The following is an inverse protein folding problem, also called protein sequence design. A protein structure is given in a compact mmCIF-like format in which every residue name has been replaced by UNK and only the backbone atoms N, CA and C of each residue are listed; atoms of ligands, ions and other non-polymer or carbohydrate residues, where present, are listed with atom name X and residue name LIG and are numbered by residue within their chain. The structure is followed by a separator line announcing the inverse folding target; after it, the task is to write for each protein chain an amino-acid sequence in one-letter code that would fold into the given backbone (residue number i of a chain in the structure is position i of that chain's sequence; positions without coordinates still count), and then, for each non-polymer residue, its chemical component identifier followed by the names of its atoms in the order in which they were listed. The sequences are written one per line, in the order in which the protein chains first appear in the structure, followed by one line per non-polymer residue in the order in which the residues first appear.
data_IF_931057876514
#
_entry.id   IF_931057876514
#
_cell.length_a   1.000
_cell.length_b   1.000
_cell.length_c   1.000
_cell.angle_alpha   90.00
_cell.angle_beta   90.00
_cell.angle_gamma   90.00
#
_symmetry.space_group_name_H-M   'P 1'
#
loop_
_entity.id
_entity.type
_entity.pdbx_description
1 polymer ?
#
# COMPACT_ATOMS: atom_id res chain seq x y z
N UNK A 1 -17.71 -49.76 4.73
CA UNK A 1 -16.92 -49.84 3.51
C UNK A 1 -15.30 -50.00 3.87
N UNK A 2 -14.29 -49.99 3.58
CA UNK A 2 -12.86 -49.12 3.81
C UNK A 2 -12.55 -48.22 2.44
N UNK A 3 -12.60 -47.29 2.61
CA UNK A 3 -11.81 -46.07 1.52
C UNK A 3 -10.10 -47.34 1.34
N UNK A 4 -10.23 -47.30 0.11
CA UNK A 4 -8.90 -47.81 -0.32
C UNK A 4 -7.80 -46.99 -0.05
N UNK A 5 -7.06 -47.41 0.99
CA UNK A 5 -5.82 -46.49 0.99
C UNK A 5 -4.78 -46.58 -0.87
N UNK A 6 -4.79 -45.59 -1.39
CA UNK A 6 -4.15 -45.98 -2.70
C UNK A 6 -2.90 -46.00 -1.79
N UNK A 7 -2.00 -47.23 -2.06
CA UNK A 7 -0.42 -47.82 -2.20
C UNK A 7 0.07 -46.17 -2.46
N UNK A 8 0.76 -45.90 -1.97
CA UNK A 8 2.19 -45.01 -2.34
C UNK A 8 2.67 -45.47 -3.73
N UNK A 9 2.34 -44.47 -4.67
CA UNK A 9 3.60 -44.70 -5.36
C UNK A 9 5.02 -45.46 -5.17
N UNK A 10 5.89 -46.14 -5.81
CA UNK A 10 7.14 -46.55 -5.26
C UNK A 10 8.07 -46.05 -6.45
N UNK A 11 8.72 -45.40 -6.22
CA UNK A 11 10.15 -45.98 -7.55
C UNK A 11 11.38 -45.97 -7.05
N UNK A 12 12.11 -46.18 -7.77
CA UNK A 12 13.68 -45.98 -7.85
C UNK A 12 14.38 -44.94 -7.93
N UNK A 13 15.69 -43.92 -7.28
CA UNK A 13 15.57 -43.04 -7.51
C UNK A 13 16.54 -42.05 -6.46
N UNK A 14 16.26 -40.75 -7.30
CA UNK A 14 17.43 -40.07 -6.08
C UNK A 14 16.45 -39.61 -4.92
N UNK A 15 16.66 -39.37 -3.67
CA UNK A 15 15.85 -38.18 -2.91
C UNK A 15 15.86 -37.28 -3.06
N UNK A 16 14.77 -36.09 -2.97
CA UNK A 16 14.47 -34.49 -3.56
C UNK A 16 15.48 -34.16 -2.43
N UNK A 17 15.31 -34.27 -1.37
CA UNK A 17 15.95 -34.06 0.05
C UNK A 17 17.36 -34.18 -0.08
N UNK A 18 17.63 -35.42 0.90
CA UNK A 18 19.14 -35.72 1.24
C UNK A 18 19.96 -36.02 -0.44
N UNK A 19 19.30 -35.89 -1.45
CA UNK A 19 20.03 -36.64 -2.58
C UNK A 19 20.38 -38.24 -2.75
N UNK A 20 20.28 -39.25 -1.59
CA UNK A 20 20.22 -40.29 -1.71
C UNK A 20 19.59 -41.15 -2.46
N UNK A 21 20.36 -42.08 -3.60
CA UNK A 21 19.79 -43.15 -4.33
C UNK A 21 19.42 -44.59 -3.73
N UNK A 22 18.13 -44.16 -3.87
CA UNK A 22 17.56 -45.72 -2.92
C UNK A 22 16.21 -46.11 -4.19
N UNK A 23 16.16 -47.64 -3.30
CA UNK A 23 15.75 -48.80 -4.50
C UNK A 23 14.06 -48.33 -4.03
N UNK A 24 13.92 -47.83 -2.85
CA UNK A 24 12.15 -47.49 -2.73
C UNK A 24 12.01 -46.21 -1.97
N UNK A 25 11.52 -45.09 -3.04
CA UNK A 25 11.17 -43.43 -2.61
C UNK A 25 9.48 -43.70 -2.75
N UNK A 26 9.02 -43.13 -1.77
CA UNK A 26 8.01 -42.61 -1.19
C UNK A 26 7.13 -41.22 -1.66
N UNK A 27 6.49 -41.30 -2.51
CA UNK A 27 5.86 -39.78 -2.74
C UNK A 27 5.66 -38.89 -2.29
N UNK A 28 4.96 -37.43 -2.31
CA UNK A 28 4.28 -36.94 -1.27
C UNK A 28 2.47 -37.26 -1.42
N UNK A 29 2.28 -37.37 -0.48
CA UNK A 29 0.49 -37.47 -0.47
C UNK A 29 -0.10 -37.60 -1.34
N UNK A 30 0.03 -35.48 -1.12
CA UNK A 30 -0.79 -34.39 -1.89
C UNK A 30 -0.18 -33.88 -3.26
N UNK A 31 0.55 -33.98 -3.37
CA UNK A 31 1.01 -33.58 -4.88
C UNK A 31 1.39 -35.08 -5.67
N UNK A 32 2.19 -35.63 -5.32
CA UNK A 32 2.61 -36.66 -5.61
C UNK A 32 3.87 -35.98 -7.10
N UNK A 33 4.45 -35.39 -7.00
CA UNK A 33 5.36 -34.55 -7.60
C UNK A 33 6.75 -34.90 -7.46
N UNK A 34 6.68 -35.02 -5.92
CA UNK A 34 7.99 -34.83 -4.84
C UNK A 34 8.34 -36.09 -4.52
N UNK A 35 9.85 -36.91 -4.18
CA UNK A 35 9.99 -37.90 -3.80
C UNK A 35 11.26 -38.47 -2.76
N UNK A 36 10.89 -39.06 -1.40
CA UNK A 36 11.16 -39.15 -0.43
C UNK A 36 11.61 -41.11 0.07
N UNK A 37 13.34 -41.23 0.27
CA UNK A 37 13.67 -42.35 1.15
C UNK A 37 12.52 -42.12 2.89
N UNK A 38 11.55 -41.31 2.99
CA UNK A 38 11.59 -41.63 4.64
C UNK A 38 10.35 -39.98 4.95
N UNK A 39 9.95 -40.49 5.59
CA UNK A 39 8.63 -38.85 5.52
C UNK A 39 9.86 -38.06 6.49
N UNK A 40 11.07 -38.65 7.72
CA UNK A 40 11.76 -37.66 7.80
C UNK A 40 12.20 -37.01 6.90
N UNK A 41 12.79 -36.92 5.63
CA UNK A 41 13.09 -36.48 4.78
C UNK A 41 12.14 -35.36 3.77
N UNK A 42 10.87 -35.99 3.84
CA UNK A 42 9.67 -35.23 3.52
C UNK A 42 9.62 -34.02 4.81
N UNK A 43 9.45 -34.47 5.52
CA UNK A 43 9.53 -33.26 7.18
C UNK A 43 10.37 -32.33 6.96
N UNK A 44 11.35 -32.83 6.87
CA UNK A 44 12.45 -31.67 6.74
C UNK A 44 12.75 -30.87 5.63
N UNK A 45 12.52 -31.42 4.30
CA UNK A 45 12.49 -30.76 3.25
C UNK A 45 11.25 -29.40 3.12
N UNK A 46 9.97 -29.70 3.63
CA UNK A 46 9.00 -29.26 3.84
C UNK A 46 8.90 -27.84 3.46
N UNK A 47 9.41 -27.19 4.21
CA UNK A 47 9.92 -25.77 4.09
C UNK A 47 9.92 -25.16 2.86
N UNK A 48 10.79 -26.03 2.09
CA UNK A 48 11.33 -25.88 0.17
C UNK A 48 9.53 -26.48 -0.20
N UNK A 49 9.30 -28.07 -0.24
CA UNK A 49 8.61 -28.65 -1.35
C UNK A 49 6.87 -27.62 -1.04
N UNK A 50 6.82 -27.59 0.22
CA UNK A 50 5.62 -27.25 0.28
C UNK A 50 5.33 -25.39 -0.94
N UNK A 51 6.17 -25.09 -1.04
CA UNK A 51 5.81 -23.98 -1.62
C UNK A 51 5.49 -23.94 -3.42
N UNK A 52 5.65 -25.57 -3.86
CA UNK A 52 5.79 -26.11 -5.08
C UNK A 52 4.14 -27.05 -4.78
N UNK A 53 4.27 -27.48 -4.17
CA UNK A 53 2.65 -28.67 -3.24
C UNK A 53 1.77 -28.17 -3.38
N UNK A 54 1.74 -27.21 -2.27
CA UNK A 54 0.39 -26.15 -2.40
C UNK A 54 0.09 -25.11 -3.30
N UNK A 55 -1.54 -25.07 -3.44
CA UNK A 55 -1.78 -24.19 -4.04
C UNK A 55 -1.16 -22.78 -3.27
N UNK A 56 -1.60 -21.61 -4.75
CA UNK A 56 -0.91 -20.58 -4.57
C UNK A 56 -1.39 -19.54 -3.55
N UNK A 57 -2.91 -19.81 -3.52
CA UNK A 57 -4.13 -19.19 -3.11
C UNK A 57 -3.64 -19.64 -1.10
N UNK A 58 -2.85 -20.56 -0.99
CA UNK A 58 -2.85 -20.97 0.38
C UNK A 58 -1.78 -20.91 0.83
N UNK A 59 -0.59 -20.02 0.06
CA UNK A 59 0.54 -19.71 0.40
C UNK A 59 0.47 -18.81 1.62
N UNK A 60 1.11 -18.31 2.40
CA UNK A 60 1.13 -17.11 3.11
C UNK A 60 1.93 -16.07 2.31
N UNK A 61 2.05 -14.85 2.59
CA UNK A 61 2.86 -13.70 2.00
C UNK A 61 4.33 -13.89 2.00
N UNK A 62 4.70 -14.70 3.02
CA UNK A 62 6.50 -15.14 3.11
C UNK A 62 6.74 -16.03 1.98
N UNK A 63 5.92 -17.22 2.34
CA UNK A 63 6.07 -18.22 1.03
C UNK A 63 6.26 -17.73 0.08
N UNK A 64 5.58 -16.72 -0.69
CA UNK A 64 5.27 -15.79 -1.78
C UNK A 64 6.49 -14.91 -2.03
N UNK A 65 7.21 -14.66 -1.03
CA UNK A 65 8.72 -13.68 -1.09
C UNK A 65 9.52 -15.14 -0.98
N UNK A 66 9.93 -16.21 -0.27
CA UNK A 66 10.80 -16.70 -0.31
C UNK A 66 10.54 -17.61 -1.78
N UNK A 67 9.93 -17.74 -2.97
CA UNK A 67 9.34 -18.33 -4.10
C UNK A 67 10.32 -16.70 -5.05
N UNK A 68 10.00 -15.64 -4.60
CA UNK A 68 10.99 -14.72 -5.51
C UNK A 68 12.02 -14.65 -5.46
N UNK A 69 12.49 -14.84 -3.88
CA UNK A 69 14.00 -14.90 -3.27
C UNK A 69 14.71 -16.36 -4.41
N UNK A 70 14.39 -16.96 -4.20
CA UNK A 70 14.52 -18.40 -5.09
C UNK A 70 14.92 -17.92 -6.86
N UNK A 71 13.76 -17.32 -7.39
CA UNK A 71 13.86 -17.38 -8.51
C UNK A 71 14.46 -16.03 -9.05
N UNK A 72 14.88 -15.41 -8.29
CA UNK A 72 15.74 -14.09 -8.06
C UNK A 72 14.97 -13.11 -9.07
N UNK A 73 13.52 -12.78 -8.38
CA UNK A 73 12.87 -11.85 -9.14
C UNK A 73 12.31 -10.94 -8.16
N UNK A 74 11.57 -9.88 -8.43
CA UNK A 74 10.80 -9.17 -7.84
C UNK A 74 9.63 -9.73 -7.37
N UNK A 75 9.37 -9.15 -5.97
CA UNK A 75 7.70 -9.72 -5.59
C UNK A 75 6.87 -8.81 -6.68
N UNK A 76 5.82 -9.46 -6.97
CA UNK A 76 4.54 -8.95 -8.15
C UNK A 76 3.58 -8.84 -6.80
N UNK A 77 3.62 -9.55 -5.96
CA UNK A 77 2.06 -10.09 -5.19
C UNK A 77 2.04 -8.59 -4.01
N UNK A 78 0.28 -8.02 -4.28
CA UNK A 78 0.38 -6.82 -3.50
C UNK A 78 0.26 -7.15 -1.79
N UNK A 79 -0.04 -8.31 -1.31
CA UNK A 79 -0.06 -8.63 -0.50
C UNK A 79 1.80 -8.55 0.34
N UNK A 80 2.44 -9.08 -0.58
CA UNK A 80 4.17 -9.38 -0.29
C UNK A 80 4.74 -7.83 -0.39
N UNK A 81 4.44 -7.32 -1.26
CA UNK A 81 5.01 -5.84 -1.29
C UNK A 81 4.67 -4.83 -0.34
N UNK A 82 3.57 -5.12 0.06
CA UNK A 82 2.85 -4.00 1.53
C UNK A 82 3.56 -4.86 2.88
N UNK A 83 3.44 -6.18 3.07
CA UNK A 83 3.78 -6.64 4.18
C UNK A 83 5.24 -6.49 4.40
N UNK A 84 6.14 -6.36 3.19
CA UNK A 84 7.70 -6.75 3.25
C UNK A 84 7.95 -5.40 3.38
N UNK A 85 7.50 -4.15 2.76
CA UNK A 85 7.85 -2.96 2.70
C UNK A 85 8.29 -2.19 1.32
N UNK A 86 8.38 -3.40 0.55
CA UNK A 86 8.56 -2.66 -1.15
C UNK A 86 7.72 -1.88 -1.41
N UNK A 87 6.31 -1.41 -1.07
CA UNK A 87 5.81 -0.39 -1.58
C UNK A 87 5.98 0.90 -0.68
N UNK A 88 7.02 0.80 0.55
CA UNK A 88 7.16 1.85 1.14
C UNK A 88 8.59 2.51 0.94
N UNK A 89 9.29 1.16 0.05
CA UNK A 89 10.59 1.69 -0.54
C UNK A 89 10.68 2.09 -1.98
N UNK A 90 10.97 4.13 -1.91
CA UNK A 90 10.54 5.01 -3.40
C UNK A 90 11.86 4.30 -4.15
N UNK A 91 12.95 3.95 -4.35
CA UNK A 91 14.02 3.81 -5.41
C UNK A 91 14.24 2.50 -5.58
N UNK A 92 14.32 2.13 -6.64
CA UNK A 92 14.40 0.77 -7.42
C UNK A 92 15.64 -0.06 -6.43
N UNK A 93 16.89 0.64 -6.28
CA UNK A 93 17.90 0.43 -5.32
C UNK A 93 18.03 -0.20 -4.22
N UNK A 94 16.49 0.03 -3.14
CA UNK A 94 15.89 -0.29 -2.00
C UNK A 94 14.76 -1.35 -1.86
N UNK A 95 14.46 -1.75 -3.29
CA UNK A 95 13.90 -2.67 -3.47
C UNK A 95 14.58 -4.13 -3.51
N UNK A 96 15.70 -3.71 -3.95
CA UNK A 96 16.58 -4.71 -4.75
C UNK A 96 17.28 -4.92 -3.28
N UNK A 97 17.67 -3.90 -2.50
CA UNK A 97 17.98 -4.61 -1.13
C UNK A 97 17.11 -5.32 -0.07
N UNK A 98 15.75 -4.65 -0.25
CA UNK A 98 15.01 -5.84 0.43
C UNK A 98 14.85 -7.35 -0.05
N UNK A 99 15.07 -7.15 -1.38
CA UNK A 99 14.84 -8.43 -1.57
C UNK A 99 16.46 -9.28 -1.22
N UNK A 100 17.88 -8.79 -1.38
CA UNK A 100 18.82 -9.24 -1.12
C UNK A 100 18.71 -9.63 -0.09
N UNK A 101 17.77 -8.59 1.36
CA UNK A 101 18.30 -9.25 2.90
C UNK A 101 17.08 -10.48 2.98
N UNK A 102 16.02 -10.64 2.46
CA UNK A 102 15.01 -12.13 2.08
C UNK A 102 15.93 -13.00 1.55
N UNK A 103 16.43 -12.70 0.42
CA UNK A 103 17.35 -13.83 -0.11
C UNK A 103 18.57 -14.47 0.95
N UNK A 104 18.90 -13.39 1.40
CA UNK A 104 19.73 -13.95 2.53
C UNK A 104 19.30 -14.93 3.65
N UNK A 105 18.32 -14.74 3.85
CA UNK A 105 17.51 -15.00 4.95
C UNK A 105 16.95 -16.47 4.26
N UNK A 106 16.37 -16.87 3.38
CA UNK A 106 16.04 -18.23 2.84
C UNK A 106 16.57 -18.45 1.80
N UNK A 107 17.71 -18.17 1.48
CA UNK A 107 18.64 -19.04 0.30
C UNK A 107 19.73 -19.88 1.16
N UNK A 108 20.28 -18.57 2.00
CA UNK A 108 21.65 -18.74 2.88
C UNK A 108 20.87 -19.59 3.90
N UNK A 109 20.14 -18.35 4.73
CA UNK A 109 19.99 -19.42 6.06
C UNK A 109 19.14 -19.82 5.66
N UNK A 110 18.60 -20.68 5.06
CA UNK A 110 17.62 -21.69 4.67
C UNK A 110 16.23 -21.14 6.20
N UNK A 111 15.87 -20.24 6.25
CA UNK A 111 14.91 -20.28 7.35
C UNK A 111 13.73 -20.23 6.64
N UNK A 112 13.13 -21.04 7.22
CA UNK A 112 11.26 -21.53 7.01
C UNK A 112 10.55 -20.31 6.57
N UNK A 113 10.04 -19.99 5.50
CA UNK A 113 9.01 -18.81 5.17
C UNK A 113 8.02 -18.72 6.39
N UNK A 114 7.44 -20.13 7.26
CA UNK A 114 6.75 -19.69 8.15
C UNK A 114 6.62 -18.99 9.16
N UNK A 115 8.26 -19.54 9.44
CA UNK A 115 8.67 -18.38 10.99
C UNK A 115 8.38 -17.08 10.35
N UNK A 116 9.58 -16.65 9.25
CA UNK A 116 8.99 -15.22 9.13
C UNK A 116 7.69 -14.45 8.81
N UNK A 117 7.19 -15.26 8.35
CA UNK A 117 5.44 -15.22 8.33
C UNK A 117 4.71 -14.67 9.91
N UNK A 118 5.04 -15.56 10.85
CA UNK A 118 4.65 -15.87 12.16
C UNK A 118 5.47 -14.18 12.78
N UNK A 119 6.70 -14.19 12.97
CA UNK A 119 7.26 -12.80 13.41
C UNK A 119 6.81 -11.56 12.73
N UNK A 120 6.45 -11.19 11.30
CA UNK A 120 5.65 -10.74 10.92
C UNK A 120 4.20 -10.37 11.61
N UNK A 121 3.15 -11.64 11.62
CA UNK A 121 2.15 -11.26 12.34
C UNK A 121 2.50 -10.80 13.63
N UNK A 122 3.53 -11.03 14.21
CA UNK A 122 3.52 -10.63 16.03
C UNK A 122 4.09 -9.02 15.57
N UNK A 123 4.79 -8.20 14.45
CA UNK A 123 4.66 -6.91 14.79
C UNK A 123 6.47 -7.16 14.57
N UNK A 124 7.36 -7.97 14.99
CA UNK A 124 8.98 -8.49 15.19
C UNK A 124 9.26 -8.89 14.21
N UNK A 125 9.02 -8.29 12.94
CA UNK A 125 9.79 -8.79 11.22
C UNK A 125 11.37 -8.23 11.85
N UNK A 126 11.34 -7.42 12.25
CA UNK A 126 13.07 -6.24 12.46
C UNK A 126 13.46 -7.03 13.21
N UNK A 127 13.65 -7.58 14.45
CA UNK A 127 13.69 -8.47 15.43
C UNK A 127 14.62 -10.00 14.44
N UNK A 128 13.61 -10.62 13.87
CA UNK A 128 13.69 -11.95 12.88
C UNK A 128 14.94 -11.25 11.72
N UNK A 129 15.09 -10.22 11.15
CA UNK A 129 15.86 -10.35 10.39
C UNK A 129 17.56 -9.70 11.23
N UNK A 130 17.28 -8.90 12.25
CA UNK A 130 18.09 -8.37 13.13
C UNK A 130 19.07 -9.88 14.11
N UNK A 131 18.05 -10.67 14.52
CA UNK A 131 18.29 -11.70 15.19
C UNK A 131 19.52 -12.94 14.03
N UNK A 132 18.69 -12.74 12.53
CA UNK A 132 19.56 -13.60 11.69
C UNK A 132 20.94 -13.42 11.18
N UNK A 133 21.11 -11.77 10.99
CA UNK A 133 22.04 -10.99 10.51
C UNK A 133 23.36 -11.31 11.46
N UNK A 134 22.85 -10.74 12.85
CA UNK A 134 23.66 -11.10 13.70
C UNK A 134 24.55 -12.24 13.88
N UNK A 135 24.00 -13.05 13.88
CA UNK A 135 25.05 -14.37 14.01
C UNK A 135 25.60 -14.48 12.97
N UNK A 136 25.97 -14.24 11.77
CA UNK A 136 26.71 -14.27 11.07
C UNK A 136 27.62 -12.77 11.06
N UNK A 137 29.16 -13.76 11.58
CA UNK A 137 30.51 -12.42 11.38
C UNK A 137 30.37 -11.11 10.60
N UNK A 138 30.37 -10.26 11.28
CA UNK A 138 30.64 -9.25 10.63
C UNK A 138 30.96 -8.47 9.38
N UNK A 139 31.93 -9.72 8.82
CA UNK A 139 32.92 -9.64 7.57
C UNK A 139 31.95 -10.08 6.22
N UNK A 140 31.03 -10.47 7.14
CA UNK A 140 30.03 -11.51 5.96
C UNK A 140 28.92 -11.21 6.10
N UNK A 141 27.95 -9.82 6.83
CA UNK A 141 26.46 -9.66 6.76
C UNK A 141 26.17 -9.09 5.39
N UNK A 142 26.68 -8.62 4.55
CA UNK A 142 26.56 -7.97 3.05
C UNK A 142 26.11 -6.97 3.63
N UNK A 143 26.21 -5.66 2.37
CA UNK A 143 25.77 -4.54 2.62
C UNK A 143 24.41 -4.13 2.17
N UNK A 144 23.40 -5.49 2.29
CA UNK A 144 22.14 -5.16 2.62
C UNK A 144 21.43 -5.03 3.88
N UNK A 145 22.35 -5.77 4.65
CA UNK A 145 22.01 -5.49 6.52
C UNK A 145 22.26 -4.49 6.75
N UNK A 146 23.53 -3.36 6.56
CA UNK A 146 24.14 -1.76 7.02
C UNK A 146 23.31 -1.26 5.92
N UNK A 147 22.56 -1.33 4.79
CA UNK A 147 21.23 -0.88 4.65
C UNK A 147 20.07 -0.78 5.18
N UNK A 148 19.05 -2.16 5.47
CA UNK A 148 18.79 -2.74 6.28
C UNK A 148 18.51 -1.73 7.98
N UNK A 149 19.44 -1.62 8.31
CA UNK A 149 19.86 -0.97 9.87
C UNK A 149 19.53 0.76 9.97
N UNK A 150 19.78 1.05 8.78
CA UNK A 150 19.12 2.59 8.36
C UNK A 150 17.61 2.55 7.79
N UNK A 151 17.48 1.35 7.35
CA UNK A 151 16.15 2.03 6.82
C UNK A 151 15.09 0.98 7.55
N UNK A 152 15.09 0.36 8.53
CA UNK A 152 13.92 -0.05 9.69
C UNK A 152 12.90 0.13 9.37
N UNK A 153 12.36 1.62 9.71
CA UNK A 153 10.84 2.53 8.89
C UNK A 153 10.22 1.58 8.36
N UNK A 154 10.93 0.79 7.03
CA UNK A 154 10.30 0.71 5.83
C UNK A 154 9.01 -1.08 6.33
N UNK A 155 10.34 -1.59 7.70
CA UNK A 155 9.69 -2.69 7.46
C UNK A 155 8.71 -2.28 9.09
N UNK A 156 8.06 -1.68 9.75
CA UNK A 156 7.53 -1.74 10.75
C UNK A 156 5.88 -1.58 10.16
N UNK A 157 5.30 -2.09 10.86
CA UNK A 157 3.81 -2.35 10.55
C UNK A 157 2.99 -1.17 10.50
N UNK A 158 2.01 -0.49 10.10
CA UNK A 158 1.40 0.58 10.09
C UNK A 158 0.60 0.27 11.32
N UNK A 159 0.37 1.13 12.24
CA UNK A 159 -0.32 0.89 13.83
C UNK A 159 -1.83 0.85 13.31
N UNK A 160 -2.41 0.51 11.82
CA UNK A 160 -3.88 0.18 11.80
C UNK A 160 -4.12 -0.86 10.83
N UNK A 161 -4.64 -1.84 10.75
CA UNK A 161 -4.83 -2.68 10.27
C UNK A 161 -5.64 -2.02 8.93
N UNK A 162 -5.02 -1.85 7.55
CA UNK A 162 -5.18 -1.49 6.48
C UNK A 162 -6.45 -2.24 6.15
N UNK A 163 -7.76 -1.72 6.09
CA UNK A 163 -9.11 -2.22 5.85
C UNK A 163 -9.37 -1.32 4.02
N UNK A 164 -7.73 -0.85 3.50
CA UNK A 164 -8.19 -0.44 2.37
C UNK A 164 -7.58 -1.45 0.94
N UNK A 165 -7.96 -2.66 1.61
CA UNK A 165 -7.70 -4.08 0.86
C UNK A 165 -8.96 -4.50 1.19
N UNK A 166 -9.88 -4.36 1.97
CA UNK A 166 -11.06 -4.78 1.68
C UNK A 166 -11.38 -4.90 0.28
N UNK A 167 -11.70 -6.20 -0.09
CA UNK A 167 -12.18 -5.82 -1.46
C UNK A 167 -13.27 -5.55 -2.13
N UNK A 168 -13.95 -4.61 -2.99
CA UNK A 168 -15.05 -4.30 -3.24
C UNK A 168 -15.41 -5.40 -4.01
N UNK A 169 -16.30 -6.63 -2.68
CA UNK A 169 -16.89 -8.04 -3.37
C UNK A 169 -18.07 -7.66 -4.05
N UNK A 170 -18.37 -8.70 -4.97
CA UNK A 170 -19.41 -8.68 -5.74
C UNK A 170 -20.72 -8.69 -5.03
N UNK A 171 -21.03 -8.65 -3.63
CA UNK A 171 -21.49 -7.51 -2.53
C UNK A 171 -22.00 -6.54 -2.59
N UNK A 172 -20.93 -5.85 -2.56
CA UNK A 172 -20.61 -4.40 -2.08
C UNK A 172 -21.18 -4.03 -3.53
N UNK A 173 -20.48 -4.39 -4.88
CA UNK A 173 -20.60 -4.14 -5.84
C UNK A 173 -22.49 -3.98 -6.22
N UNK A 174 -22.78 -5.65 -5.67
CA UNK A 174 -24.68 -5.66 -6.11
C UNK A 174 -25.18 -4.85 -5.68
N UNK A 175 -25.36 -4.89 -4.36
CA UNK A 175 -25.76 -3.30 -3.42
C UNK A 175 -25.45 -2.12 -3.59
N UNK A 176 -24.50 -1.86 -3.94
CA UNK A 176 -24.21 0.38 -4.30
C UNK A 176 -24.77 -0.42 -5.95
N UNK A 177 -25.23 -1.41 -7.32
CA UNK A 177 -25.95 -0.99 -8.43
C UNK A 177 -26.88 -0.63 -7.91
N UNK A 178 -27.70 -1.59 -7.06
CA UNK A 178 -29.26 -1.22 -6.51
C UNK A 178 -29.24 -0.34 -5.93
N UNK A 179 -28.53 0.63 -5.28
CA UNK A 179 -28.70 1.72 -4.31
C UNK A 179 -28.58 3.04 -5.06
N UNK A 180 -28.25 2.40 -6.46
CA UNK A 180 -27.79 4.10 -7.92
C UNK A 180 -29.27 3.50 -8.74
N UNK A 181 -30.18 2.60 -8.45
CA UNK A 181 -31.08 2.46 -9.38
C UNK A 181 -31.14 1.23 -10.30
N UNK A 182 -30.20 0.88 -10.29
CA UNK A 182 -29.90 -0.46 -11.01
C UNK A 182 -30.95 -1.42 -10.51
N UNK A 183 -31.15 -2.67 -12.12
CA UNK A 183 -32.48 -3.47 -11.90
C UNK A 183 -31.57 -4.49 -10.81
N UNK A 184 -32.88 -4.91 -9.98
CA UNK A 184 -32.97 -5.52 -9.16
C UNK A 184 -32.52 -7.61 -9.98
N UNK A 185 -32.85 -7.46 -11.40
CA UNK A 185 -32.86 -8.27 -12.62
C UNK A 185 -31.50 -8.79 -12.99
N UNK A 186 -30.73 -7.39 -12.85
CA UNK A 186 -29.43 -7.39 -13.57
C UNK A 186 -28.37 -8.31 -12.96
N UNK A 187 -27.46 -9.48 -13.64
CA UNK A 187 -26.82 -10.56 -12.85
C UNK A 187 -25.47 -9.66 -12.87
N UNK A 188 -24.61 -10.29 -12.14
CA UNK A 188 -23.07 -9.39 -11.68
C UNK A 188 -22.82 -9.34 -12.91
N UNK A 189 -22.49 -10.48 -14.27
CA UNK A 189 -21.75 -9.79 -15.22
C UNK A 189 -22.71 -8.91 -16.27
N UNK A 190 -23.71 -8.76 -16.09
CA UNK A 190 -24.28 -7.63 -16.49
C UNK A 190 -23.65 -6.21 -16.16
N UNK A 191 -23.89 -6.18 -14.52
CA UNK A 191 -23.17 -4.90 -13.61
C UNK A 191 -21.94 -4.73 -14.12
N UNK A 192 -21.21 -6.01 -14.33
CA UNK A 192 -19.62 -5.42 -14.37
C UNK A 192 -19.79 -4.74 -15.85
N UNK A 193 -20.30 -5.52 -16.69
CA UNK A 193 -20.05 -5.51 -18.23
C UNK A 193 -20.86 -3.95 -18.44
N UNK A 194 -21.91 -3.02 -17.83
CA UNK A 194 -22.10 -1.82 -17.82
C UNK A 194 -21.22 -0.98 -17.64
N UNK A 195 -21.11 -1.54 -16.13
CA UNK A 195 -20.06 -0.38 -15.56
C UNK A 195 -18.78 -0.20 -16.41
N UNK A 196 -18.38 -1.08 -17.25
CA UNK A 196 -17.11 -0.93 -17.80
C UNK A 196 -16.76 -0.19 -18.77
N UNK A 197 -18.20 -0.13 -19.42
CA UNK A 197 -18.31 0.93 -20.49
C UNK A 197 -18.34 2.81 -19.95
N UNK A 198 -18.14 2.50 -18.87
CA UNK A 198 -18.45 4.19 -17.89
C UNK A 198 -16.80 4.73 -18.38
N UNK A 199 -17.01 6.36 -18.28
CA UNK A 199 -15.95 6.94 -18.12
C UNK A 199 -15.21 6.67 -16.34
N UNK A 200 -14.17 7.12 -16.32
CA UNK A 200 -13.14 7.16 -15.44
C UNK A 200 -13.74 7.53 -14.27
N UNK A 201 -14.70 8.90 -14.62
CA UNK A 201 -15.40 10.00 -13.20
C UNK A 201 -16.27 9.05 -12.59
N UNK A 202 -17.09 8.27 -13.46
CA UNK A 202 -18.11 7.57 -12.60
C UNK A 202 -17.91 6.31 -12.30
N UNK A 203 -16.71 5.95 -12.81
CA UNK A 203 -16.41 4.87 -11.78
C UNK A 203 -15.97 5.24 -10.09
N UNK A 204 -15.07 6.22 -10.50
CA UNK A 204 -14.33 7.05 -8.97
C UNK A 204 -15.68 7.05 -8.54
N UNK A 205 -16.89 7.77 -8.97
CA UNK A 205 -17.98 8.08 -8.03
C UNK A 205 -18.66 6.87 -7.34
N UNK A 206 -18.60 5.76 -8.50
CA UNK A 206 -19.37 4.75 -8.09
C UNK A 206 -19.05 3.77 -7.11
N UNK A 207 -17.67 3.55 -6.95
CA UNK A 207 -16.70 2.92 -6.24
C UNK A 207 -16.90 3.98 -4.99
N UNK A 208 -16.76 5.39 -5.04
CA UNK A 208 -17.11 5.84 -3.98
C UNK A 208 -18.55 5.61 -2.62
N UNK A 209 -19.30 5.36 -3.84
CA UNK A 209 -20.85 5.07 -3.11
C UNK A 209 -20.89 3.48 -2.27
N UNK A 210 -19.70 2.41 -2.90
CA UNK A 210 -19.60 1.21 -2.74
C UNK A 210 -19.16 1.40 -1.10
N UNK A 211 -18.03 2.26 -1.27
CA UNK A 211 -17.29 2.53 0.24
C UNK A 211 -18.33 3.04 1.00
N UNK A 212 -19.13 4.17 1.22
CA UNK A 212 -19.88 5.11 1.74
C UNK A 212 -21.10 3.98 2.03
N UNK A 213 -21.63 2.98 1.77
CA UNK A 213 -22.57 2.07 1.86
C UNK A 213 -21.87 0.76 3.01
N UNK A 214 -20.90 0.56 3.27
CA UNK A 214 -20.12 -0.05 3.99
C UNK A 214 -20.07 -0.04 5.38
N UNK A 215 -20.56 -0.28 6.28
CA UNK A 215 -20.85 -0.04 7.60
C UNK A 215 -19.00 -0.21 8.37
N UNK A 216 -19.22 0.82 9.22
CA UNK A 216 -17.76 0.98 10.06
C UNK A 216 -16.18 1.36 9.16
N UNK A 217 -17.03 1.26 7.87
CA UNK A 217 -15.64 1.57 7.00
C UNK A 217 -14.97 3.64 7.13
N UNK A 218 -13.89 3.29 6.91
CA UNK A 218 -12.82 4.69 7.35
C UNK A 218 -12.27 4.64 6.29
N UNK A 219 -12.06 6.59 5.35
CA UNK A 219 -11.02 6.56 4.33
C UNK A 219 -9.65 6.93 5.19
N UNK A 220 -8.73 5.98 4.47
CA UNK A 220 -7.61 6.23 5.02
C UNK A 220 -6.73 7.03 3.91
N UNK A 221 -5.47 8.23 4.10
CA UNK A 221 -5.18 8.80 3.18
C UNK A 221 -4.09 7.34 1.83
N UNK A 222 -3.88 6.21 2.26
CA UNK A 222 -3.90 5.49 1.31
C UNK A 222 -4.88 5.17 0.10
N UNK A 223 -5.94 6.22 0.61
CA UNK A 223 -6.68 5.91 -0.58
C UNK A 223 -7.25 7.17 -1.63
N UNK A 224 -7.22 6.75 -2.81
CA UNK A 224 -7.25 7.76 -3.45
C UNK A 224 -8.54 8.33 -3.52
N UNK A 225 -9.75 7.69 -3.10
CA UNK A 225 -11.04 8.58 -2.82
C UNK A 225 -10.43 9.68 -1.45
N UNK A 226 -9.69 9.68 -0.98
CA UNK A 226 -9.48 10.45 0.44
C UNK A 226 -8.99 11.82 -0.14
N UNK A 227 -8.37 11.73 -1.50
CA UNK A 227 -8.02 13.22 -2.25
C UNK A 227 -9.44 13.49 -2.91
N UNK A 228 -10.05 12.47 -3.72
CA UNK A 228 -11.08 12.48 -4.88
C UNK A 228 -12.18 12.98 -3.92
N UNK A 229 -12.40 12.89 -2.81
CA UNK A 229 -13.44 13.78 -2.07
C UNK A 229 -13.54 14.00 -0.99
N UNK A 230 -12.35 15.12 -1.19
CA UNK A 230 -11.90 16.21 -0.54
C UNK A 230 -11.64 15.98 1.07
N UNK A 231 -11.51 14.85 1.42
CA UNK A 231 -11.29 14.23 3.09
C UNK A 231 -9.77 14.36 3.19
N UNK A 232 -9.31 15.04 2.79
CA UNK A 232 -7.62 15.71 2.79
C UNK A 232 -7.82 16.94 3.05
N UNK A 233 -8.74 17.73 3.31
CA UNK A 233 -8.91 19.22 3.55
C UNK A 233 -9.25 19.22 4.95
N UNK A 234 -9.47 17.99 5.67
CA UNK A 234 -10.27 17.61 7.03
C UNK A 234 -8.78 17.84 7.83
N UNK A 235 -8.72 18.22 9.15
CA UNK A 235 -7.94 18.51 9.72
C UNK A 235 -8.10 17.88 10.85
N UNK A 236 -8.54 16.89 11.20
CA UNK A 236 -9.08 15.67 12.16
C UNK A 236 -9.94 15.08 12.05
N UNK A 237 -9.60 13.66 11.98
CA UNK A 237 -10.84 12.32 12.07
C UNK A 237 -12.21 12.58 12.29
N UNK A 238 -12.56 13.92 13.95
CA UNK A 238 -13.97 14.38 13.55
C UNK A 238 -14.87 15.24 12.70
N UNK A 239 -13.41 15.62 11.78
CA UNK A 239 -14.04 16.94 10.71
C UNK A 239 -14.00 15.70 9.25
N UNK A 240 -13.43 15.13 9.31
CA UNK A 240 -13.81 13.65 8.18
C UNK A 240 -14.82 12.90 8.34
N UNK A 241 -15.18 12.53 9.85
CA UNK A 241 -16.44 11.72 10.21
C UNK A 241 -17.97 12.66 9.57
N UNK A 242 -17.99 13.46 10.11
CA UNK A 242 -18.34 14.78 9.98
C UNK A 242 -18.86 15.13 8.24
N UNK A 243 -17.63 14.99 7.31
CA UNK A 243 -17.87 15.15 5.93
C UNK A 243 -18.43 13.93 5.11
N UNK A 244 -18.04 12.25 6.21
CA UNK A 244 -18.26 10.92 5.63
C UNK A 244 -20.20 11.04 6.03
N UNK A 245 -20.70 11.72 7.09
CA UNK A 245 -22.17 11.72 7.66
C UNK A 245 -22.56 13.10 6.64
N UNK A 246 -21.64 13.90 5.92
CA UNK A 246 -22.80 14.55 4.81
C UNK A 246 -22.83 13.99 3.64
N UNK A 247 -21.89 13.11 3.35
CA UNK A 247 -21.85 12.37 1.92
C UNK A 247 -23.07 11.39 2.26
N UNK A 248 -23.18 10.55 3.23
CA UNK A 248 -23.85 10.02 2.99
C UNK A 248 -25.88 10.46 3.33
N UNK A 249 -26.05 11.75 3.38
CA UNK A 249 -27.19 12.05 3.50
C UNK A 249 -27.02 12.77 2.08
N UNK A 250 -26.27 13.10 1.23
CA UNK A 250 -26.05 13.73 0.24
C UNK A 250 -26.78 12.41 -0.85
N UNK A 251 -25.81 11.51 -0.94
CA UNK A 251 -26.42 10.60 -1.97
C UNK A 251 -27.80 9.40 -1.24
N UNK A 252 -28.27 9.95 -0.70
CA UNK A 252 -29.97 9.79 -0.25
C UNK A 252 -30.61 10.46 -0.87
N UNK A 253 -29.94 11.79 -0.97
CA UNK A 253 -31.38 13.11 -1.26
C UNK A 253 -31.31 13.21 -2.75
N UNK A 254 -29.99 12.87 -3.66
CA UNK A 254 -29.65 13.37 -4.95
C UNK A 254 -29.67 12.01 -5.98
N UNK A 255 -29.91 11.44 -6.96
CA UNK A 255 -29.63 10.38 -8.21
C UNK A 255 -28.47 10.50 -8.41
N UNK A 256 -27.94 9.06 -8.45
CA UNK A 256 -26.54 9.12 -8.69
C UNK A 256 -25.87 9.76 -10.10
N UNK A 257 -26.76 10.10 -11.09
CA UNK A 257 -26.45 11.13 -12.12
C UNK A 257 -26.13 12.77 -11.79
N UNK A 258 -27.35 13.09 -10.98
CA UNK A 258 -26.75 14.32 -10.04
C UNK A 258 -25.49 14.47 -9.64
N UNK A 259 -25.13 13.68 -8.73
CA UNK A 259 -23.87 12.75 -7.70
C UNK A 259 -22.43 13.15 -8.91
N UNK A 260 -22.73 12.68 -9.90
CA UNK A 260 -21.70 12.13 -10.81
C UNK A 260 -21.49 13.22 -11.27
N UNK A 261 -22.41 14.21 -12.23
CA UNK A 261 -22.44 15.61 -12.81
C UNK A 261 -21.98 15.99 -12.16
N UNK A 262 -22.25 16.46 -10.63
CA UNK A 262 -21.70 17.90 -9.82
C UNK A 262 -20.01 17.10 -10.02
N UNK A 263 -19.73 16.07 -9.42
CA UNK A 263 -18.40 15.34 -9.05
C UNK A 263 -17.67 15.85 -10.34
N UNK A 264 -18.00 15.68 -11.72
CA UNK A 264 -17.18 15.54 -13.20
C UNK A 264 -17.06 16.91 -13.51
N UNK A 265 -17.99 18.14 -13.15
CA UNK A 265 -18.08 19.22 -12.83
C UNK A 265 -17.30 20.28 -11.95
N UNK A 266 -16.33 20.00 -10.76
CA UNK A 266 -16.14 20.30 -9.95
C UNK A 266 -16.82 20.83 -8.88
N UNK A 267 -18.55 21.22 -8.95
CA UNK A 267 -19.35 21.22 -8.43
C UNK A 267 -20.49 20.87 -7.12
N UNK A 268 -19.58 19.82 -6.95
CA UNK A 268 -19.90 19.15 -5.67
C UNK A 268 -20.20 20.37 -4.51
N UNK A 269 -19.63 21.19 -4.15
CA UNK A 269 -19.57 22.19 -3.07
C UNK A 269 -21.08 22.84 -3.46
N UNK A 270 -21.56 23.38 -4.98
CA UNK A 270 -22.93 23.59 -5.22
C UNK A 270 -23.70 22.61 -4.55
N UNK A 271 -23.37 21.39 -4.97
CA UNK A 271 -24.50 20.75 -4.71
C UNK A 271 -24.99 20.08 -3.55
N UNK A 272 -24.00 20.05 -2.54
CA UNK A 272 -23.57 20.30 -1.24
C UNK A 272 -24.53 21.18 -0.26
N UNK A 273 -24.57 22.63 -1.14
CA UNK A 273 -25.52 23.71 -0.82
C UNK A 273 -26.70 23.50 -1.19
N UNK A 274 -26.76 23.12 -2.50
CA UNK A 274 -28.33 23.11 -2.88
C UNK A 274 -29.46 22.06 -1.67
N UNK A 275 -28.72 20.61 -1.12
CA UNK A 275 -28.82 19.73 -0.39
C UNK A 275 -28.99 20.52 1.23
N UNK A 276 -28.87 21.55 1.69
CA UNK A 276 -28.88 21.88 3.30
C UNK A 276 -27.52 21.52 3.92
N UNK A 277 -26.39 20.86 3.08
CA UNK A 277 -25.54 20.24 3.73
C UNK A 277 -24.25 21.11 3.21
N UNK A 278 -23.96 22.93 3.74
CA UNK A 278 -22.90 23.54 3.28
C UNK A 278 -21.61 23.16 3.87
N UNK A 279 -20.65 22.85 2.84
CA UNK A 279 -19.14 22.60 3.18
C UNK A 279 -19.02 24.03 3.67
N UNK A 280 -18.15 23.92 4.85
CA UNK A 280 -17.52 25.37 5.46
C UNK A 280 -16.06 25.34 5.22
N UNK A 281 -15.84 24.26 5.30
CA UNK A 281 -13.95 24.14 5.58
C UNK A 281 -13.30 24.80 4.14
N UNK A 282 -12.49 25.76 4.26
CA UNK A 282 -12.05 26.01 3.05
C UNK A 282 -10.91 25.08 2.32
N UNK A 283 -10.50 24.22 3.03
CA UNK A 283 -9.43 23.25 2.38
C UNK A 283 -10.11 22.04 1.89
N UNK A 284 -11.05 21.71 2.11
CA UNK A 284 -12.46 20.85 2.07
C UNK A 284 -12.59 21.72 0.58
N UNK A 285 -13.04 22.22 0.05
CA UNK A 285 -13.54 23.76 -0.78
C UNK A 285 -12.31 23.67 -1.79
N UNK A 286 -11.40 24.15 -1.42
CA UNK A 286 -10.29 24.07 -2.22
C UNK A 286 -9.82 22.78 -3.48
N UNK A 287 -9.58 21.59 -2.36
CA UNK A 287 -9.62 20.30 -2.68
C UNK A 287 -10.93 19.79 -3.94
N UNK A 288 -12.38 20.33 -3.77
CA UNK A 288 -13.09 19.65 -4.27
C UNK A 288 -13.74 20.57 -5.62
N UNK A 289 -13.02 21.62 -5.86
CA UNK A 289 -13.82 23.19 -6.81
C UNK A 289 -12.43 22.79 -8.15
N UNK A 290 -11.50 22.04 -7.62
CA UNK A 290 -10.74 21.71 -8.53
C UNK A 290 -10.69 20.32 -8.97
N UNK A 291 -11.16 19.27 -8.11
CA UNK A 291 -11.00 18.15 -8.70
C UNK A 291 -12.55 17.60 -9.77
N UNK A 292 -11.91 16.99 -10.50
CA UNK A 292 -11.13 15.85 -11.12
C UNK A 292 -10.19 16.23 -12.04
N UNK A 293 -10.34 17.44 -12.64
CA UNK A 293 -9.29 17.98 -13.69
C UNK A 293 -7.91 18.51 -13.22
N UNK A 294 -7.99 19.26 -11.91
CA UNK A 294 -6.89 19.81 -11.45
C UNK A 294 -6.37 19.74 -9.92
N UNK A 295 -5.64 19.17 -9.06
CA UNK A 295 -5.60 19.31 -8.30
C UNK A 295 -4.13 19.43 -7.24
N UNK A 296 -3.98 20.76 -6.63
CA UNK A 296 -2.46 21.38 -6.41
C UNK A 296 -1.90 20.45 -5.75
N UNK A 297 -0.50 20.33 -6.10
CA UNK A 297 0.62 19.31 -5.57
C UNK A 297 0.75 19.06 -4.09
N UNK A 298 0.23 19.73 -3.51
CA UNK A 298 0.37 19.73 -1.65
C UNK A 298 -0.93 18.89 -1.53
N UNK A 299 -1.63 18.53 -2.04
CA UNK A 299 -2.40 17.55 -1.71
C UNK A 299 -2.42 16.11 -2.17
N UNK A 300 -1.52 15.74 -3.11
CA UNK A 300 -0.46 15.14 -2.98
C UNK A 300 0.65 14.68 -2.04
N UNK A 301 1.18 15.73 -2.18
CA UNK A 301 2.25 15.94 -0.92
C UNK A 301 1.65 15.46 0.77
N UNK A 302 0.32 15.62 0.52
CA UNK A 302 0.18 15.44 2.28
C UNK A 302 -0.65 13.92 2.27
N UNK A 303 -1.11 13.59 1.13
CA UNK A 303 -1.51 11.97 1.06
C UNK A 303 -0.51 11.42 0.74
N UNK A 304 0.74 11.45 0.56
CA UNK A 304 2.36 10.94 0.08
C UNK A 304 2.64 10.82 1.89
N UNK A 305 2.78 11.69 2.64
CA UNK A 305 3.13 12.01 3.96
C UNK A 305 2.65 11.47 5.28
N UNK A 306 1.42 11.07 4.46
CA UNK A 306 0.19 10.78 5.43
C UNK A 306 -0.44 9.12 5.18
N UNK A 307 -0.26 8.73 4.27
CA UNK A 307 -0.57 7.65 3.81
C UNK A 307 0.68 6.36 4.25
N UNK A 308 0.50 5.17 4.23
CA UNK A 308 1.68 4.18 4.20
C UNK A 308 2.42 3.48 3.64
N UNK A 309 1.17 3.66 1.93
CA UNK A 309 1.30 2.90 0.68
C UNK A 309 1.48 3.55 -0.54
N UNK A 310 1.71 5.01 0.07
CA UNK A 310 1.72 5.84 -1.67
C UNK A 310 3.24 6.14 -1.82
N UNK A 311 2.84 6.08 -3.25
CA UNK A 311 3.89 6.18 -4.19
C UNK A 311 4.44 7.71 -3.86
N UNK A 312 6.04 7.91 -4.23
CA UNK A 312 6.16 9.60 -4.83
C UNK A 312 5.94 9.64 -6.37
N UNK A 313 4.72 10.72 -6.39
CA UNK A 313 4.30 10.79 -7.37
C UNK A 313 5.73 12.35 -8.45
N UNK A 314 5.71 12.42 -9.68
CA UNK A 314 6.78 13.43 -10.23
C UNK A 314 6.72 14.80 -9.63
N UNK A 315 5.30 15.43 -9.27
CA UNK A 315 4.56 16.86 -8.83
C UNK A 315 5.01 16.81 -7.59
N UNK A 316 5.30 15.53 -6.74
CA UNK A 316 5.52 16.08 -5.13
C UNK A 316 6.85 15.72 -5.01
N UNK A 317 7.74 15.12 -6.20
CA UNK A 317 9.06 14.45 -5.97
C UNK A 317 9.73 16.03 -6.79
N UNK A 318 9.74 16.80 -7.29
CA UNK A 318 10.08 18.02 -8.39
C UNK A 318 9.53 19.21 -6.87
N UNK A 319 7.83 19.00 -6.05
CA UNK A 319 8.30 20.52 -5.99
C UNK A 319 8.46 20.79 -4.62
N UNK A 320 8.51 19.76 -3.93
CA UNK A 320 8.75 19.43 -2.40
C UNK A 320 10.04 19.01 -2.15
N UNK A 321 11.29 19.11 -2.93
CA UNK A 321 12.70 18.31 -2.86
C UNK A 321 13.19 16.91 -3.01
N UNK A 322 12.07 15.60 -2.95
CA UNK A 322 12.27 14.81 -2.95
C UNK A 322 13.59 14.59 -4.23
N UNK A 323 13.24 14.82 -5.38
CA UNK A 323 14.18 14.63 -6.31
C UNK A 323 15.77 14.90 -5.74
N UNK A 324 15.68 15.63 -4.78
CA UNK A 324 17.37 15.99 -4.41
C UNK A 324 17.59 15.08 -3.18
N UNK A 325 16.61 14.37 -2.69
CA UNK A 325 17.57 13.08 -2.07
C UNK A 325 18.13 12.24 -2.83
N UNK A 326 19.18 11.66 -2.33
CA UNK A 326 20.31 10.53 -2.69
C UNK A 326 19.53 8.93 -2.12
N UNK A 327 19.26 8.95 -1.47
CA UNK A 327 18.45 7.89 -0.76
C UNK A 327 17.46 7.59 0.05
N UNK A 328 17.07 6.35 0.45
CA UNK A 328 15.80 5.96 0.83
C UNK A 328 15.53 6.98 1.97
N UNK A 329 16.61 6.58 3.21
CA UNK A 329 16.88 7.35 4.46
C UNK A 329 16.51 8.95 4.36
N UNK A 330 17.16 9.75 3.73
CA UNK A 330 16.62 10.72 3.71
C UNK A 330 15.50 11.21 2.90
N UNK A 331 14.99 10.38 1.91
CA UNK A 331 13.53 10.21 1.34
C UNK A 331 12.78 10.53 2.67
N UNK A 332 12.87 9.61 3.41
CA UNK A 332 12.12 9.18 4.83
C UNK A 332 12.20 9.98 5.86
N UNK A 333 13.59 10.81 6.12
CA UNK A 333 13.49 12.02 6.82
C UNK A 333 12.73 13.17 6.40
N UNK A 334 13.31 13.82 5.23
CA UNK A 334 12.20 14.54 4.96
C UNK A 334 10.52 14.51 4.60
N UNK A 335 10.35 13.13 4.29
CA UNK A 335 8.66 12.78 4.37
C UNK A 335 8.27 13.12 6.51
N UNK A 336 9.05 12.84 7.22
CA UNK A 336 9.14 13.11 8.24
C UNK A 336 8.70 14.20 8.64
N UNK A 337 9.41 15.36 8.19
CA UNK A 337 9.38 16.88 7.99
C UNK A 337 8.50 17.25 7.51
N UNK A 338 7.71 16.87 6.44
CA UNK A 338 7.00 17.38 6.18
C UNK A 338 5.43 16.92 6.74
N UNK A 339 5.64 15.06 7.29
CA UNK A 339 4.28 15.05 8.20
C UNK A 339 3.99 15.49 9.33
N UNK A 340 5.34 16.24 10.26
CA UNK A 340 5.08 16.89 11.65
C UNK A 340 4.55 18.16 11.11
N UNK A 341 4.86 19.02 9.82
CA UNK A 341 4.15 20.43 9.77
C UNK A 341 2.23 20.11 9.08
N UNK A 342 2.24 19.07 8.69
CA UNK A 342 0.50 18.74 8.53
C UNK A 342 -0.15 18.01 9.94
N UNK A 343 0.56 17.60 10.76
CA UNK A 343 -0.31 17.00 11.93
C UNK A 343 -0.14 18.51 12.76
N UNK A 344 0.68 19.22 13.03
CA UNK A 344 0.42 20.43 14.21
C UNK A 344 -0.69 20.83 13.60
N UNK A 345 -1.20 21.57 14.72
CA UNK A 345 -2.38 22.53 15.14
C UNK A 345 -2.20 23.72 14.13
N UNK A 346 -1.71 23.90 14.04
CA UNK A 346 -1.31 25.43 12.98
C UNK A 346 -0.90 24.66 11.17
N UNK A 347 -1.41 23.98 10.77
CA UNK A 347 -1.10 22.90 10.05
C UNK A 347 -2.04 23.63 8.45
N UNK A 348 -1.40 24.28 7.68
CA UNK A 348 -1.99 25.25 6.48
C UNK A 348 -1.63 24.83 5.17
N UNK A 349 -1.99 23.30 4.50
CA UNK A 349 -1.94 23.11 3.39
C UNK A 349 -1.46 24.43 2.22
N UNK A 350 -2.30 25.16 1.96
CA UNK A 350 -2.13 26.13 0.91
C UNK A 350 -0.70 27.38 1.37
N UNK A 351 -0.52 27.61 2.51
CA UNK A 351 0.72 28.54 2.72
C UNK A 351 1.72 27.44 2.32
N UNK A 352 2.05 26.38 2.60
CA UNK A 352 2.80 25.55 2.08
C UNK A 352 2.89 25.60 0.67
N UNK A 353 2.12 25.62 -0.04
CA UNK A 353 1.80 25.64 -1.35
C UNK A 353 2.31 26.84 -1.93
N UNK A 354 1.60 28.03 -0.98
CA UNK A 354 2.49 29.43 -1.72
C UNK A 354 4.32 29.17 -1.30
N UNK A 355 4.21 29.08 -0.54
CA UNK A 355 6.26 28.93 0.13
C UNK A 355 6.54 27.78 -1.10
N UNK A 356 6.14 26.84 -1.62
CA UNK A 356 6.60 25.88 -2.94
C UNK A 356 6.50 27.25 -3.38
N UNK A 357 5.71 27.73 -4.59
CA UNK A 357 5.65 28.45 -5.46
C UNK A 357 6.46 29.33 -5.28
N UNK A 358 6.47 30.16 -3.98
CA UNK A 358 7.86 31.14 -3.90
C UNK A 358 9.34 30.74 -3.58
N UNK A 359 9.41 29.22 -3.85
CA UNK A 359 11.05 28.58 -3.27
C UNK A 359 11.11 28.98 -2.23
N UNK A 360 10.37 29.03 -1.25
CA UNK A 360 10.74 29.39 0.55
C UNK A 360 10.16 28.26 1.04
N UNK A 361 10.44 27.42 0.76
CA UNK A 361 10.05 25.90 1.52
C UNK A 361 10.61 25.37 3.01
N UNK A 362 11.87 25.77 2.79
CA UNK A 362 13.15 25.75 4.00
C UNK A 362 12.31 26.65 5.08
N UNK A 363 12.08 28.21 4.64
CA UNK A 363 12.01 29.02 5.48
C UNK A 363 10.67 28.69 6.33
N UNK A 364 9.62 28.18 5.46
CA UNK A 364 8.54 28.16 6.27
C UNK A 364 8.42 26.95 7.08
N UNK A 365 9.09 26.19 6.59
CA UNK A 365 9.12 25.13 7.90
C UNK A 365 9.62 25.62 9.20
N UNK A 366 11.05 26.20 8.73
CA UNK A 366 11.49 26.80 10.12
C UNK A 366 10.10 27.60 11.05
N UNK A 367 9.44 28.66 10.40
CA UNK A 367 8.77 28.84 11.01
C UNK A 367 7.19 27.91 11.40
N UNK A 368 6.90 26.86 11.54
CA UNK A 368 6.11 25.97 11.94
C UNK A 368 6.79 25.09 12.92
N UNK A 369 7.75 24.75 12.58
CA UNK A 369 8.94 23.15 13.62
C UNK A 369 10.37 23.36 13.39
N UNK A 370 11.00 22.79 14.51
CA UNK A 370 12.19 22.24 14.38
C UNK A 370 12.71 21.78 13.31
N UNK A 371 13.83 22.58 12.22
CA UNK A 371 14.08 21.61 10.92
C UNK A 371 15.60 22.03 11.23
N UNK A 372 16.43 20.68 10.92
CA UNK A 372 17.65 20.55 10.92
C UNK A 372 18.00 21.18 9.74
N UNK A 373 19.06 22.02 9.61
CA UNK A 373 19.55 22.89 8.67
C UNK A 373 19.88 22.24 7.46
N UNK A 374 20.47 20.57 7.61
CA UNK A 374 20.15 19.62 7.04
C UNK A 374 18.94 19.34 5.80
N UNK A 375 18.36 19.93 5.87
CA UNK A 375 17.08 19.68 4.75
C UNK A 375 16.73 21.14 3.87
N UNK A 376 18.00 22.31 4.43
CA UNK A 376 17.72 23.59 3.38
C UNK A 376 18.54 22.97 2.28
N UNK A 377 19.44 22.18 1.76
CA UNK A 377 19.66 22.01 0.24
C UNK A 377 18.33 20.99 -0.41
N UNK A 378 18.10 19.96 0.40
CA UNK A 378 16.45 19.48 0.04
C UNK A 378 15.56 19.97 -0.25
N UNK A 379 14.88 21.02 0.15
CA UNK A 379 13.94 21.72 0.25
C UNK A 379 13.99 22.71 -1.02
N UNK A 380 14.61 22.76 -1.99
CA UNK A 380 15.03 23.63 -3.46
C UNK A 380 13.94 23.31 -4.20
N UNK A 381 13.48 24.32 -5.01
CA UNK A 381 12.65 23.75 -5.88
C UNK A 381 13.70 24.07 -7.69
N UNK A 382 13.59 22.60 -8.38
CA UNK A 382 14.24 22.65 -9.25
C UNK A 382 14.15 23.53 -10.78
N UNK A 383 13.49 24.38 -10.65
CA UNK A 383 12.48 24.75 -11.68
C UNK A 383 13.01 26.31 -11.34
N UNK A 384 12.78 27.21 -12.42
CA UNK A 384 12.89 28.73 -11.58
C UNK A 384 11.44 29.15 -11.01
N UNK A 385 11.48 29.84 -10.04
CA UNK A 385 10.48 30.24 -9.56
C UNK A 385 9.74 31.09 -10.11
N UNK A 386 8.63 31.05 -10.82
CA UNK A 386 7.83 32.52 -11.29
C UNK A 386 7.85 33.42 -10.48
N UNK A 387 8.50 34.68 -10.29
CA UNK A 387 8.62 35.30 -9.62
C UNK A 387 6.95 36.56 -10.18
N UNK A 388 5.87 36.85 -8.45
CA UNK A 388 5.20 37.66 -8.66
C UNK A 388 4.95 38.58 -9.80
N UNK A 389 4.00 38.91 -10.66
CA UNK A 389 4.36 39.99 -11.31
C UNK A 389 3.90 41.39 -10.57
N UNK A 390 4.97 42.47 -10.77
CA UNK A 390 5.28 43.59 -9.48
C UNK A 390 4.66 44.16 -9.55
#
# INVERSE_FOLDING_TARGET
MRVPTLKAEEKEGKCDHCGRETPTLSSCSDCRKAWYCSNRCLEDHWKVHRLYCIDRSELTSADRLALAAFEDSPPRDTDVLKDFGFLRAHIPSSQNQLLDLFRGIFNQGGVDPRVVHQFRLDGRLIDCITTFYEAIPETNRGECYSWFLRNQHLLVPPPFYDAAHEILDDNALQHAWWFIGGSASDTLADIKSRIQAWPEEKHRCFKFIQLLLRAGFQLSPDRPEWLQFGFCGCKSEAEENRLWVAYLKLIRTVTFEQFYNAYNKSSLPVLFSANALPITNPFVLDTLSDVPHRTKSVWNLKQFVLGYYQQLTIPVSVDYGFCNCKDEETIYSLQQVYRKMFVGANANPLKLHDACLQGKLFEHAKQLIRVDPKFAPLMKNIHPVEQPPA
#
